data_IF_945294311880
#
_entry.id   IF_945294311880
#
_cell.length_a   1.000
_cell.length_b   1.000
_cell.length_c   1.000
_cell.angle_alpha   90.00
_cell.angle_beta   90.00
_cell.angle_gamma   90.00
#
_symmetry.space_group_name_H-M   'P 1'
#
loop_
_entity.id
_entity.type
_entity.pdbx_description
1 polymer ?
#
# COMPACT_ATOMS: atom_id res chain seq x y z
N UNK A 1 2.68 7.82 16.18
CA UNK A 1 3.51 8.06 14.94
C UNK A 1 3.57 10.16 14.67
N UNK A 2 1.97 10.52 14.96
CA UNK A 2 1.93 11.83 15.25
C UNK A 2 3.08 12.41 15.64
N UNK A 3 3.28 11.87 17.32
CA UNK A 3 4.26 12.54 17.89
C UNK A 3 5.47 12.65 18.12
N UNK A 4 6.01 11.70 16.76
CA UNK A 4 7.64 11.95 16.64
C UNK A 4 7.76 12.77 15.16
N UNK A 5 6.92 12.89 14.85
CA UNK A 5 6.87 14.05 13.67
C UNK A 5 6.92 15.28 14.08
N UNK A 6 5.86 15.64 15.18
CA UNK A 6 6.09 17.27 15.77
C UNK A 6 7.08 18.04 16.06
N UNK A 7 8.44 17.12 16.26
CA UNK A 7 9.20 17.54 17.06
C UNK A 7 10.76 18.18 15.84
N UNK A 8 9.99 17.27 14.84
CA UNK A 8 10.99 17.53 13.61
C UNK A 8 10.45 19.36 12.81
N UNK A 9 9.31 19.39 12.69
CA UNK A 9 9.00 21.03 12.76
C UNK A 9 8.44 21.88 13.11
N UNK A 10 8.87 22.77 12.88
CA UNK A 10 8.33 24.12 13.31
C UNK A 10 7.27 24.29 13.29
N UNK A 11 6.35 24.43 14.88
CA UNK A 11 4.83 24.70 14.89
C UNK A 11 3.98 25.32 13.52
N UNK A 12 4.53 26.81 13.42
CA UNK A 12 4.41 27.55 12.74
C UNK A 12 4.41 26.91 10.63
N UNK A 13 5.18 25.64 10.61
CA UNK A 13 5.58 25.03 9.30
C UNK A 13 4.13 24.22 9.27
N UNK A 14 4.01 23.57 10.55
CA UNK A 14 2.56 22.61 10.81
C UNK A 14 1.15 23.08 10.38
N UNK A 15 1.13 24.26 10.80
CA UNK A 15 0.05 25.44 10.46
C UNK A 15 0.14 25.52 8.82
N UNK A 16 1.20 25.87 8.48
CA UNK A 16 1.11 25.88 7.15
C UNK A 16 0.36 24.97 6.11
N UNK A 17 1.14 23.35 6.45
CA UNK A 17 0.47 22.08 5.96
C UNK A 17 -0.87 22.20 6.14
N UNK A 18 -1.72 22.26 7.21
CA UNK A 18 -2.68 22.05 7.82
C UNK A 18 -3.35 23.10 6.74
N UNK A 19 -3.48 24.39 6.99
CA UNK A 19 -4.36 25.07 5.96
C UNK A 19 -3.97 24.90 4.67
N UNK A 20 -2.84 24.20 3.96
CA UNK A 20 -3.29 23.57 2.50
C UNK A 20 -3.63 22.50 2.40
N UNK A 21 -3.87 21.38 3.20
CA UNK A 21 -4.69 20.25 2.94
C UNK A 21 -6.07 20.95 3.36
N UNK A 22 -6.52 21.72 4.40
CA UNK A 22 -8.10 22.26 4.26
C UNK A 22 -8.55 22.72 3.03
N UNK A 23 -6.92 23.93 2.54
CA UNK A 23 -7.86 24.42 1.45
C UNK A 23 -7.45 22.57 0.16
N UNK A 24 -6.94 22.44 0.50
CA UNK A 24 -6.90 20.92 -0.73
C UNK A 24 -8.77 20.27 -0.32
N UNK A 25 -8.83 20.42 0.41
CA UNK A 25 -10.30 19.62 0.73
C UNK A 25 -11.15 20.39 0.11
N UNK A 26 -11.23 21.69 0.61
CA UNK A 26 -12.28 22.83 -0.10
C UNK A 26 -12.12 23.22 -1.41
N UNK A 27 -10.94 22.86 -2.65
CA UNK A 27 -11.10 22.10 -3.81
C UNK A 27 -11.25 20.94 -4.10
N UNK A 28 -11.32 19.99 -3.40
CA UNK A 28 -12.17 18.21 -3.62
C UNK A 28 -13.34 18.56 -4.01
N UNK A 29 -13.92 19.46 -2.36
CA UNK A 29 -15.62 19.34 -2.51
C UNK A 29 -16.52 19.88 -3.98
N UNK A 30 -15.12 20.67 -4.52
CA UNK A 30 -16.15 21.28 -6.27
C UNK A 30 -16.54 20.54 -7.14
N UNK A 31 -15.67 19.22 -6.45
CA UNK A 31 -15.71 18.08 -7.75
C UNK A 31 -16.52 16.83 -7.13
N UNK A 32 -17.17 16.94 -6.21
CA UNK A 32 -18.14 16.38 -5.45
C UNK A 32 -19.53 15.54 -6.13
N UNK A 33 -19.56 14.41 -6.19
CA UNK A 33 -21.03 14.18 -6.67
C UNK A 33 -21.57 13.56 -5.46
N UNK A 34 -22.79 14.00 -5.07
CA UNK A 34 -23.68 12.71 -3.82
C UNK A 34 -24.81 12.67 -4.46
N UNK A 35 -25.20 11.12 -3.99
CA UNK A 35 -26.35 10.75 -4.62
C UNK A 35 -26.77 9.19 -3.88
N UNK A 36 -27.72 8.59 -3.85
CA UNK A 36 -28.06 7.80 -2.59
C UNK A 36 -27.32 6.62 -2.50
N UNK A 37 -26.21 6.89 -3.20
CA UNK A 37 -25.18 5.43 -3.26
C UNK A 37 -23.94 6.57 -2.01
N UNK A 38 -24.27 7.48 -1.87
CA UNK A 38 -22.86 8.00 -0.84
C UNK A 38 -21.92 9.47 -1.86
N UNK A 39 -20.93 10.03 -1.45
CA UNK A 39 -20.00 10.09 -2.59
C UNK A 39 -18.61 9.89 -2.96
N UNK A 40 -18.82 10.32 -3.89
CA UNK A 40 -17.62 10.43 -5.45
C UNK A 40 -17.24 11.64 -5.78
N UNK A 41 -15.84 11.30 -6.07
CA UNK A 41 -15.53 12.66 -6.74
C UNK A 41 -15.25 12.60 -8.33
N UNK A 42 -15.34 13.66 -8.86
CA UNK A 42 -14.74 13.85 -10.29
C UNK A 42 -13.13 13.70 -10.27
N UNK A 43 -12.16 12.97 -10.85
CA UNK A 43 -10.86 12.92 -11.15
C UNK A 43 -10.26 12.64 -12.20
N UNK A 44 -9.57 13.59 -12.51
CA UNK A 44 -8.73 13.91 -13.85
C UNK A 44 -7.59 13.13 -13.70
N UNK A 45 -7.96 11.76 -14.50
CA UNK A 45 -6.84 10.85 -15.14
C UNK A 45 -5.41 11.25 -15.86
N UNK A 46 -5.15 12.42 -15.95
CA UNK A 46 -4.33 13.56 -16.62
C UNK A 46 -4.31 14.79 -16.21
N UNK A 47 -3.11 14.85 -15.66
CA UNK A 47 -2.11 16.32 -15.05
C UNK A 47 -2.49 17.61 -16.05
N UNK A 48 -3.25 18.50 -15.53
CA UNK A 48 -3.25 19.54 -16.26
C UNK A 48 -4.93 19.62 -17.42
N UNK A 49 -5.82 18.64 -17.23
CA UNK A 49 -7.10 18.64 -17.81
C UNK A 49 -7.72 18.97 -17.09
N UNK A 50 -9.27 19.84 -17.41
CA UNK A 50 -10.41 20.73 -16.72
C UNK A 50 -11.33 18.68 -15.81
N UNK A 51 -11.13 18.54 -14.79
CA UNK A 51 -11.96 17.81 -14.52
C UNK A 51 -13.36 17.77 -14.97
N UNK A 52 -13.98 18.56 -15.66
CA UNK A 52 -15.56 18.53 -16.23
C UNK A 52 -15.27 17.98 -17.34
N UNK A 53 -14.20 17.51 -18.12
CA UNK A 53 -13.46 17.08 -19.18
C UNK A 53 -13.46 15.42 -19.58
N UNK A 54 -13.90 15.01 -17.94
CA UNK A 54 -13.13 14.10 -17.28
C UNK A 54 -13.89 12.78 -18.28
N UNK A 55 -13.44 11.54 -18.89
CA UNK A 55 -14.35 10.52 -19.43
C UNK A 55 -14.94 10.00 -17.35
N UNK A 56 -16.67 9.10 -18.22
CA UNK A 56 -17.00 8.81 -17.50
C UNK A 56 -16.63 7.70 -16.21
N UNK A 57 -15.52 7.12 -16.88
CA UNK A 57 -15.17 5.74 -16.05
C UNK A 57 -13.98 6.29 -15.06
N UNK A 58 -13.74 7.34 -15.12
CA UNK A 58 -13.24 7.64 -13.74
C UNK A 58 -14.29 8.21 -12.40
N UNK A 59 -15.12 8.31 -12.95
CA UNK A 59 -16.58 8.66 -11.82
C UNK A 59 -16.95 7.77 -10.96
N UNK A 60 -15.67 6.52 -11.44
CA UNK A 60 -16.11 5.47 -10.46
C UNK A 60 -15.37 4.62 -9.81
N UNK A 61 -13.90 5.56 -9.77
CA UNK A 61 -12.68 5.00 -9.41
C UNK A 61 -13.17 4.39 -7.91
N UNK A 62 -13.26 3.21 -7.03
CA UNK A 62 -13.28 3.31 -6.01
C UNK A 62 -11.77 2.73 -5.35
N UNK A 63 -10.91 3.32 -6.09
CA UNK A 63 -9.43 2.56 -5.01
C UNK A 63 -8.68 3.68 -4.26
N UNK A 64 -8.15 3.45 -3.83
CA UNK A 64 -7.43 4.37 -2.37
C UNK A 64 -6.12 4.83 -3.19
N UNK A 65 -5.75 4.70 -4.41
CA UNK A 65 -4.52 5.61 -5.16
C UNK A 65 -5.08 6.28 -5.84
N UNK A 66 -6.17 6.48 -6.89
CA UNK A 66 -7.07 7.36 -7.06
C UNK A 66 -8.56 7.53 -7.09
N UNK A 67 -8.90 6.98 -5.99
CA UNK A 67 -10.96 6.57 -6.53
C UNK A 67 -10.97 7.23 -4.87
N UNK A 68 -12.13 6.76 -4.37
CA UNK A 68 -13.05 7.30 -3.78
C UNK A 68 -12.50 6.82 -1.90
N UNK A 69 -12.28 5.59 -2.21
CA UNK A 69 -11.17 5.44 -0.96
C UNK A 69 -10.05 6.27 -0.35
N UNK A 70 -9.35 6.26 -1.33
CA UNK A 70 -8.76 7.36 -1.21
C UNK A 70 -8.68 9.18 -0.49
N UNK A 71 -9.69 9.43 -1.20
CA UNK A 71 -10.14 10.77 -0.57
C UNK A 71 -11.10 10.82 0.60
N UNK A 72 -11.82 9.69 0.72
CA UNK A 72 -12.00 9.08 2.06
C UNK A 72 -11.42 8.97 2.90
N UNK A 73 -9.60 8.71 3.03
CA UNK A 73 -8.79 8.18 4.21
C UNK A 73 -8.15 9.83 3.79
N UNK A 74 -8.02 10.65 3.04
CA UNK A 74 -7.18 11.86 3.36
C UNK A 74 -8.68 12.42 4.38
N UNK A 75 -10.03 12.61 4.02
CA UNK A 75 -10.68 13.44 5.14
C UNK A 75 -10.78 12.59 6.28
N UNK A 76 -10.37 11.51 6.64
CA UNK A 76 -10.80 11.04 7.70
C UNK A 76 -9.02 11.34 8.80
N UNK A 77 -8.40 11.51 8.01
CA UNK A 77 -6.60 11.96 8.54
C UNK A 77 -7.29 13.84 8.89
N UNK A 78 -7.85 14.62 7.62
CA UNK A 78 -8.13 15.70 8.37
C UNK A 78 -9.18 15.86 9.30
N UNK A 79 -10.32 14.52 9.76
CA UNK A 79 -11.12 14.79 10.80
C UNK A 79 -9.83 14.36 12.43
N UNK A 80 -8.93 13.67 12.34
CA UNK A 80 -7.27 12.93 13.30
C UNK A 80 -6.51 14.25 13.38
N UNK A 81 -6.44 15.38 12.93
CA UNK A 81 -5.81 16.58 12.86
C UNK A 81 -7.05 17.65 13.30
N UNK A 82 -7.81 17.58 12.75
CA UNK A 82 -8.80 18.93 13.32
C UNK A 82 -10.01 18.68 14.13
N UNK A 83 -10.40 17.72 14.45
CA UNK A 83 -11.78 17.00 15.36
C UNK A 83 -12.60 17.48 14.45
N UNK A 84 -12.81 18.18 13.55
CA UNK A 84 -13.74 18.79 12.88
C UNK A 84 -14.61 17.93 11.79
N UNK A 85 -16.19 17.91 12.35
CA UNK A 85 -17.05 16.70 12.00
C UNK A 85 -17.56 16.81 10.75
N UNK A 86 -17.29 17.49 9.86
CA UNK A 86 -17.41 17.74 8.31
C UNK A 86 -17.19 16.98 7.64
N UNK A 87 -15.29 16.52 7.97
CA UNK A 87 -14.52 15.62 7.54
C UNK A 87 -14.72 14.31 7.47
N UNK A 88 -15.41 13.71 8.93
CA UNK A 88 -15.71 13.02 9.46
C UNK A 88 -17.14 12.64 8.31
N UNK A 89 -17.86 13.34 8.10
CA UNK A 89 -19.19 12.73 7.62
C UNK A 89 -18.90 12.26 5.99
N UNK A 90 -17.64 13.46 5.37
CA UNK A 90 -16.86 13.29 3.95
C UNK A 90 -16.45 11.83 4.24
N UNK A 91 -15.46 11.68 5.16
CA UNK A 91 -15.38 9.77 5.05
C UNK A 91 -16.33 9.00 5.17
N UNK A 92 -17.32 8.87 6.25
CA UNK A 92 -18.19 8.26 6.08
C UNK A 92 -19.09 7.95 4.54
N UNK A 93 -19.78 8.84 3.96
CA UNK A 93 -20.03 9.03 2.43
C UNK A 93 -19.21 8.55 1.62
N UNK A 94 -17.79 8.49 1.57
CA UNK A 94 -16.85 8.14 0.99
C UNK A 94 -17.27 6.45 0.72
N UNK A 95 -17.50 6.19 2.61
CA UNK A 95 -17.33 4.65 2.58
C UNK A 95 -18.83 4.03 2.00
N UNK A 96 -19.91 4.65 2.16
CA UNK A 96 -21.42 4.49 1.96
C UNK A 96 -21.05 3.97 0.47
N UNK A 97 -20.18 5.20 -0.26
CA UNK A 97 -20.17 4.78 -1.66
C UNK A 97 -19.94 3.32 -2.15
N UNK A 98 -18.15 3.38 -1.42
CA UNK A 98 -17.85 1.80 -1.62
C UNK A 98 -19.05 0.51 -1.64
N UNK A 99 -19.47 0.49 -0.49
CA UNK A 99 -20.45 -0.36 0.12
C UNK A 99 -21.55 -0.88 -0.67
N UNK A 100 -22.25 0.55 -0.96
CA UNK A 100 -23.02 0.25 -1.92
C UNK A 100 -22.68 0.32 -3.10
N UNK A 101 -21.85 0.57 -3.79
CA UNK A 101 -21.15 0.21 -5.08
C UNK A 101 -20.61 -0.95 -5.28
N UNK A 102 -20.56 -1.39 -4.39
CA UNK A 102 -19.41 -2.64 -4.99
C UNK A 102 -20.55 -4.22 -5.17
N UNK A 103 -20.00 -4.35 -6.11
CA UNK A 103 -20.79 -5.69 -6.99
C UNK A 103 -19.30 -6.81 -6.78
N UNK A 104 -19.39 -8.14 -7.09
CA UNK A 104 -18.44 -9.12 -6.59
C UNK A 104 -18.04 -9.59 -8.41
N UNK A 105 -16.89 -9.37 -8.48
CA UNK A 105 -16.13 -9.16 -10.39
C UNK A 105 -15.94 -10.29 -10.75
N UNK A 106 -15.86 -11.09 -11.57
CA UNK A 106 -15.23 -12.40 -11.32
C UNK A 106 -13.99 -12.35 -11.64
N UNK A 107 -12.73 -11.09 -11.96
CA UNK A 107 -11.64 -10.82 -11.76
C UNK A 107 -11.63 -9.54 -11.36
N UNK A 108 -10.74 -9.55 -10.29
CA UNK A 108 -10.52 -8.11 -9.01
C UNK A 108 -9.32 -7.77 -9.29
N UNK A 109 -8.97 -6.32 -9.10
CA UNK A 109 -7.19 -5.90 -8.65
C UNK A 109 -7.61 -6.16 -6.89
N UNK A 110 -6.86 -6.92 -6.50
CA UNK A 110 -6.76 -7.34 -4.83
C UNK A 110 -5.61 -6.51 -4.42
N UNK A 111 -4.91 -6.17 -4.68
CA UNK A 111 -3.66 -5.05 -4.18
C UNK A 111 -4.36 -3.87 -3.88
N UNK A 112 -3.28 -3.26 -2.51
CA UNK A 112 -3.74 -2.05 -1.62
C UNK A 112 -3.70 -0.47 -2.80
N UNK A 113 -2.95 -0.66 -3.63
CA UNK A 113 -3.68 0.74 -4.00
C UNK A 113 -4.12 1.28 -5.13
N UNK A 114 -5.12 -0.11 -5.75
CA UNK A 114 -5.94 0.08 -7.03
C UNK A 114 -7.37 -1.16 -6.64
N UNK A 115 -6.73 -1.71 -5.73
CA UNK A 115 -7.77 -3.20 -5.37
C UNK A 115 -8.55 -2.53 -4.07
N UNK A 116 -9.29 -3.70 -3.57
CA UNK A 116 -10.03 -4.57 -3.08
C UNK A 116 -9.28 -4.15 -1.45
N UNK A 117 -7.77 -4.57 -1.49
CA UNK A 117 -7.26 -4.48 -0.08
C UNK A 117 -7.24 -2.30 0.26
N UNK A 118 -6.56 -1.83 -0.74
CA UNK A 118 -6.99 -0.62 -0.28
C UNK A 118 -8.66 -0.01 0.28
N UNK A 119 -9.29 -0.23 0.03
CA UNK A 119 -10.84 -0.43 -0.20
C UNK A 119 -10.88 -0.56 1.71
N UNK A 120 -10.33 -1.79 1.57
CA UNK A 120 -10.83 -2.40 2.96
C UNK A 120 -9.70 -1.81 4.20
N UNK A 121 -8.49 -1.49 3.92
CA UNK A 121 -8.04 -0.33 4.87
C UNK A 121 -8.67 0.71 5.29
N UNK A 122 -8.91 1.67 4.18
CA UNK A 122 -9.68 2.31 4.66
C UNK A 122 -11.44 2.49 5.28
N UNK A 123 -11.78 1.07 5.26
CA UNK A 123 -12.87 0.80 6.46
C UNK A 123 -12.79 0.58 7.20
N UNK A 124 -11.35 -0.10 7.34
CA UNK A 124 -11.48 -0.58 9.10
C UNK A 124 -10.91 0.26 9.71
N UNK A 125 -10.28 1.64 9.36
CA UNK A 125 -9.50 2.65 9.95
C UNK A 125 -10.61 3.30 10.26
N UNK A 126 -11.33 3.92 9.39
CA UNK A 126 -12.76 4.71 9.26
C UNK A 126 -13.96 3.94 10.74
N UNK A 127 -13.73 2.39 10.53
CA UNK A 127 -14.44 1.35 11.53
C UNK A 127 -13.73 1.51 13.00
N UNK A 128 -12.32 1.81 13.16
CA UNK A 128 -11.90 2.40 14.15
C UNK A 128 -11.91 3.31 14.68
N UNK A 129 -12.53 4.54 13.64
CA UNK A 129 -12.79 5.78 14.55
C UNK A 129 -14.56 5.82 14.95
N UNK A 130 -15.44 5.50 14.21
CA UNK A 130 -16.57 5.24 14.07
C UNK A 130 -17.39 4.39 15.25
N UNK A 131 -16.95 3.15 15.22
CA UNK A 131 -17.42 1.76 15.69
C UNK A 131 -18.34 1.26 14.47
N UNK A 132 -18.99 2.06 12.92
CA UNK A 132 -19.70 1.70 12.42
C UNK A 132 -19.33 0.10 11.93
N UNK A 133 -20.04 -1.16 12.13
CA UNK A 133 -19.86 -2.67 12.18
C UNK A 133 -20.05 -2.57 10.37
N UNK A 134 -21.12 -1.82 9.78
CA UNK A 134 -21.04 -2.26 8.04
C UNK A 134 -19.67 -1.96 7.36
N UNK A 135 -18.74 -1.19 8.00
CA UNK A 135 -17.23 -0.72 7.47
C UNK A 135 -16.38 -2.09 7.79
N UNK A 136 -16.57 -2.39 9.21
CA UNK A 136 -16.01 -4.24 9.50
C UNK A 136 -16.17 -4.99 8.38
N UNK A 137 -18.11 -4.97 8.49
CA UNK A 137 -17.93 -6.57 7.24
C UNK A 137 -17.79 -5.93 6.34
N UNK A 138 -17.82 -4.89 5.63
CA UNK A 138 -17.15 -4.74 4.31
C UNK A 138 -15.78 -5.17 3.82
N UNK A 139 -14.96 -4.51 5.03
CA UNK A 139 -14.03 -5.14 5.24
C UNK A 139 -13.93 -6.57 4.80
N UNK A 140 -14.54 -7.50 5.73
CA UNK A 140 -14.16 -8.94 5.69
C UNK A 140 -14.66 -9.29 4.90
N UNK A 141 -16.05 -8.88 3.81
CA UNK A 141 -16.51 -9.24 2.60
C UNK A 141 -15.08 -9.18 1.70
N UNK A 142 -14.79 -7.99 1.27
CA UNK A 142 -13.22 -7.81 0.31
C UNK A 142 -12.23 -8.76 0.58
N UNK A 143 -12.04 -8.88 2.16
CA UNK A 143 -10.63 -9.85 2.61
C UNK A 143 -11.05 -11.70 1.69
N UNK A 144 -12.27 -11.90 2.09
CA UNK A 144 -12.99 -12.97 1.75
C UNK A 144 -12.96 -13.13 0.02
N UNK A 145 -13.50 -12.29 -0.52
CA UNK A 145 -13.65 -12.35 -1.85
C UNK A 145 -12.04 -12.19 -2.88
N UNK A 146 -10.71 -11.81 -2.07
CA UNK A 146 -9.82 -11.64 -2.42
C UNK A 146 -8.76 -12.74 -2.34
N UNK A 147 -9.48 -13.61 -0.97
CA UNK A 147 -9.13 -15.11 -1.03
C UNK A 147 -9.69 -15.94 -2.64
N UNK A 148 -11.25 -15.52 -2.09
CA UNK A 148 -11.25 -16.48 -3.15
C UNK A 148 -10.98 -16.98 -5.05
N UNK A 149 -10.53 -15.47 -5.10
CA UNK A 149 -9.68 -15.20 -6.30
C UNK A 149 -8.87 -15.46 -6.65
N UNK A 150 -7.83 -15.58 -5.51
CA UNK A 150 -6.45 -16.14 -5.71
C UNK A 150 -5.95 -17.50 -6.55
N UNK A 151 -5.18 -17.64 -7.28
CA UNK A 151 -4.77 -18.96 -7.59
C UNK A 151 -4.08 -19.72 -6.82
N UNK A 152 -3.93 -21.02 -6.52
CA UNK A 152 -3.77 -21.98 -5.53
C UNK A 152 -2.61 -22.78 -6.19
N UNK A 153 -1.36 -22.60 -5.96
CA UNK A 153 -0.45 -23.93 -6.70
C UNK A 153 0.24 -24.44 -5.36
N UNK A 154 1.46 -25.51 -5.83
CA UNK A 154 2.44 -25.96 -4.87
C UNK A 154 3.09 -25.06 -4.32
N UNK A 155 3.57 -23.30 -4.33
CA UNK A 155 4.33 -22.40 -3.55
C UNK A 155 3.46 -21.59 -2.46
N UNK A 156 2.29 -21.79 -2.63
CA UNK A 156 1.04 -20.97 -2.06
C UNK A 156 -0.27 -20.45 -3.03
N UNK A 157 -0.18 -18.94 -2.75
CA UNK A 157 -1.56 -18.51 -3.05
C UNK A 157 -1.12 -16.91 -3.48
N UNK A 158 -1.28 -16.58 -4.90
CA UNK A 158 -0.74 -15.44 -5.41
C UNK A 158 -2.25 -15.32 -6.81
N UNK A 159 -2.41 -14.08 -6.95
CA UNK A 159 -3.00 -13.52 -8.24
C UNK A 159 -2.74 -13.28 -9.95
N UNK A 160 -1.84 -12.32 -9.53
CA UNK A 160 -1.35 -11.92 -10.97
C UNK A 160 -0.05 -11.83 -11.16
N UNK A 161 0.82 -12.69 -10.36
CA UNK A 161 2.14 -12.27 -10.33
C UNK A 161 3.05 -11.30 -10.01
N UNK A 162 1.78 -9.93 -9.74
CA UNK A 162 2.72 -9.06 -8.84
C UNK A 162 2.90 -9.41 -7.91
N UNK A 163 4.26 -9.85 -6.89
CA UNK A 163 4.36 -10.22 -5.58
C UNK A 163 4.61 -9.24 -4.74
N UNK A 164 5.17 -8.00 -5.20
CA UNK A 164 5.83 -6.98 -4.40
C UNK A 164 4.59 -6.43 -3.36
N UNK A 165 5.13 -4.82 -2.60
CA UNK A 165 4.24 -4.79 -1.70
C UNK A 165 3.04 -3.86 -2.66
N UNK A 166 3.35 -3.17 -3.79
CA UNK A 166 2.39 -2.55 -4.40
C UNK A 166 0.68 -3.65 -5.16
N UNK A 167 1.49 -5.00 -5.51
CA UNK A 167 0.51 -5.82 -5.40
C UNK A 167 0.36 -7.18 -4.58
N UNK A 168 0.77 -8.49 -4.89
CA UNK A 168 0.09 -9.55 -4.16
C UNK A 168 0.10 -8.97 -2.62
N UNK A 169 1.51 -8.60 -2.47
CA UNK A 169 2.28 -7.78 -0.78
C UNK A 169 1.11 -7.12 -0.08
N UNK A 170 0.66 -5.96 -1.00
CA UNK A 170 -0.20 -5.62 -0.27
C UNK A 170 -1.74 -6.10 0.40
N UNK A 171 -2.26 -7.17 -0.24
CA UNK A 171 -3.35 -8.21 -0.09
C UNK A 171 -2.99 -8.66 1.52
N UNK A 172 -0.96 -9.21 1.90
CA UNK A 172 -0.88 -9.81 2.33
C UNK A 172 -0.79 -8.36 3.96
N UNK A 173 -0.41 -7.43 4.04
CA UNK A 173 -0.79 -6.21 4.91
C UNK A 173 -1.97 -6.36 5.14
N UNK A 174 -2.89 -6.61 4.18
CA UNK A 174 -4.48 -6.13 4.59
C UNK A 174 -5.01 -7.08 5.07
N UNK A 175 -4.41 -8.56 5.21
CA UNK A 175 -4.99 -9.48 5.79
C UNK A 175 -4.38 -9.55 6.91
N UNK A 176 -2.99 -9.26 7.54
CA UNK A 176 -2.06 -8.90 9.23
C UNK A 176 -2.71 -8.15 9.62
N UNK A 177 -3.04 -6.85 9.10
CA UNK A 177 -4.17 -5.81 10.20
C UNK A 177 -5.51 -6.20 10.35
N UNK A 178 -6.33 -7.01 9.61
CA UNK A 178 -7.40 -7.18 9.55
C UNK A 178 -7.59 -8.53 10.36
N UNK A 179 -6.74 -8.97 10.88
CA UNK A 179 -6.30 -10.54 11.99
C UNK A 179 -5.97 -9.75 13.39
N UNK A 180 -5.12 -8.84 13.51
CA UNK A 180 -4.83 -7.75 14.35
C UNK A 180 -6.00 -7.22 14.78
N UNK A 181 -7.10 -6.59 14.05
CA UNK A 181 -8.01 -5.80 14.27
C UNK A 181 -9.75 -6.44 15.26
N UNK A 182 -9.65 -7.59 14.00
CA UNK A 182 -10.93 -8.90 14.61
C UNK A 182 -10.57 -9.95 15.47
N UNK A 183 -9.28 -10.12 15.51
CA UNK A 183 -8.67 -11.43 16.60
C UNK A 183 -8.91 -12.76 15.93
N UNK A 184 -8.98 -12.70 14.89
CA UNK A 184 -9.67 -14.12 13.79
C UNK A 184 -8.54 -14.42 13.28
N UNK A 185 -7.68 -15.42 13.71
CA UNK A 185 -6.53 -15.74 13.01
C UNK A 185 -6.73 -16.70 12.08
N UNK A 186 -7.65 -16.69 11.16
CA UNK A 186 -7.50 -17.74 9.44
C UNK A 186 -7.19 -16.08 8.93
N UNK A 187 -7.51 -15.28 8.63
CA UNK A 187 -6.53 -14.20 8.12
C UNK A 187 -5.37 -14.11 7.88
N UNK A 188 -4.42 -14.68 9.41
CA UNK A 188 -3.19 -15.12 9.04
C UNK A 188 -2.84 -16.34 8.69
N UNK A 189 -3.69 -17.01 8.24
CA UNK A 189 -3.24 -18.64 7.50
C UNK A 189 -3.53 -17.61 5.73
N UNK A 190 -4.15 -16.98 5.77
CA UNK A 190 -4.78 -16.71 4.42
C UNK A 190 -2.78 -16.14 4.38
N UNK A 191 -2.81 -14.60 5.26
CA UNK A 191 -1.20 -14.34 4.73
C UNK A 191 -0.12 -14.85 4.69
N UNK A 192 0.02 -16.21 5.86
CA UNK A 192 0.69 -17.12 5.20
C UNK A 192 1.23 -17.67 3.71
N UNK A 193 0.22 -18.03 3.22
CA UNK A 193 -0.12 -19.01 2.13
C UNK A 193 -0.09 -18.06 0.80
N UNK A 194 0.20 -16.78 1.39
CA UNK A 194 0.78 -15.83 0.35
C UNK A 194 1.96 -15.21 0.63
N UNK A 195 2.32 -15.43 1.46
CA UNK A 195 3.86 -15.40 1.93
C UNK A 195 4.77 -16.34 1.51
N UNK A 196 4.30 -17.35 1.49
CA UNK A 196 5.09 -18.89 1.14
C UNK A 196 5.52 -18.69 -0.26
N UNK A 197 4.42 -18.23 -1.18
CA UNK A 197 4.25 -18.09 -2.26
C UNK A 197 5.90 -16.99 -2.97
N UNK A 198 5.27 -15.92 -2.25
CA UNK A 198 6.72 -15.04 -2.15
C UNK A 198 8.34 -15.36 -1.95
N UNK A 199 8.27 -16.36 -0.70
CA UNK A 199 9.53 -16.59 0.01
C UNK A 199 9.98 -17.91 -1.59
N UNK A 200 9.69 -18.72 -2.30
CA UNK A 200 9.86 -19.07 -2.81
C UNK A 200 10.47 -18.37 -4.22
N UNK A 201 10.51 -17.32 -4.22
CA UNK A 201 10.89 -16.65 -4.94
C UNK A 201 12.09 -15.95 -4.63
N UNK A 202 12.99 -16.53 -3.11
CA UNK A 202 13.84 -15.74 -2.55
C UNK A 202 15.24 -16.45 -3.20
N UNK A 203 16.68 -15.64 -3.25
CA UNK A 203 17.45 -15.76 -3.70
C UNK A 203 17.99 -16.03 -2.70
N UNK A 204 20.01 -16.65 -2.53
CA UNK A 204 20.39 -16.17 -2.23
C UNK A 204 21.74 -15.38 -2.40
N UNK A 205 22.38 -14.71 -1.63
CA UNK A 205 22.98 -13.02 -2.08
C UNK A 205 24.18 -13.23 -1.56
N UNK A 206 24.89 -13.60 -0.17
CA UNK A 206 26.09 -13.63 0.15
C UNK A 206 25.77 -14.40 1.79
N UNK A 207 26.85 -15.13 2.10
CA UNK A 207 26.86 -15.61 3.73
C UNK A 207 25.36 -16.32 3.95
N UNK A 208 24.53 -15.25 4.98
CA UNK A 208 23.19 -15.47 5.47
C UNK A 208 22.06 -14.43 4.71
N UNK A 209 22.74 -13.54 4.13
CA UNK A 209 21.59 -12.74 2.83
C UNK A 209 21.02 -13.14 1.98
N UNK A 210 19.53 -12.96 1.54
CA UNK A 210 18.59 -13.23 0.33
C UNK A 210 18.22 -11.96 -0.06
N UNK A 211 18.18 -11.91 -1.03
CA UNK A 211 17.19 -11.06 -1.89
C UNK A 211 15.41 -11.70 -2.61
N UNK A 212 14.86 -10.76 -2.90
CA UNK A 212 13.69 -11.54 -4.06
C UNK A 212 13.90 -10.76 -5.34
N UNK A 213 13.91 -11.90 -6.65
CA UNK A 213 13.08 -11.16 -7.56
C UNK A 213 11.77 -11.13 -8.02
N UNK A 214 11.32 -10.59 -7.91
CA UNK A 214 9.95 -10.13 -7.81
C UNK A 214 9.56 -10.08 -9.53
N UNK A 215 10.14 -9.25 -10.09
CA UNK A 215 9.74 -9.54 -11.85
C UNK A 215 11.63 -8.53 -12.31
N UNK A 216 11.52 -8.68 -13.41
CA UNK A 216 12.79 -8.10 -14.26
C UNK A 216 12.26 -6.63 -15.18
N UNK A 217 13.09 -5.73 -14.22
CA UNK A 217 12.78 -3.89 -14.36
C UNK A 217 12.67 -3.90 -15.64
N UNK A 218 13.87 -4.58 -16.63
CA UNK A 218 13.77 -4.09 -17.83
C UNK A 218 12.79 -4.37 -18.91
N UNK A 219 11.73 -5.25 -18.56
CA UNK A 219 10.35 -5.76 -19.13
C UNK A 219 9.23 -4.69 -19.00
N UNK A 220 9.35 -3.59 -18.23
CA UNK A 220 8.96 -2.45 -17.77
C UNK A 220 9.30 -0.96 -18.32
N UNK A 221 10.65 -0.63 -17.93
CA UNK A 221 11.29 0.45 -18.19
C UNK A 221 12.56 -0.32 -19.66
N UNK A 222 12.22 0.16 -20.78
CA UNK A 222 12.90 -0.18 -21.73
C UNK A 222 14.34 0.63 -21.49
N UNK A 223 14.53 1.12 -20.99
CA UNK A 223 16.05 2.35 -20.56
C UNK A 223 16.64 1.03 -19.45
N UNK A 224 16.07 0.26 -18.66
CA UNK A 224 16.93 0.01 -17.83
C UNK A 224 17.48 -1.37 -18.37
N UNK A 225 18.93 -1.63 -17.88
CA UNK A 225 19.18 -3.26 -18.64
C UNK A 225 18.40 -4.35 -18.22
N UNK A 226 18.64 -5.50 -18.66
CA UNK A 226 18.46 -6.63 -17.62
C UNK A 226 18.97 -7.44 -17.05
N UNK A 227 18.04 -8.16 -15.78
CA UNK A 227 18.70 -8.23 -14.51
C UNK A 227 19.44 -7.76 -13.70
N UNK A 228 18.63 -6.65 -13.72
CA UNK A 228 18.64 -5.52 -12.70
C UNK A 228 17.54 -6.03 -11.23
N UNK A 229 18.12 -5.83 -9.98
CA UNK A 229 17.13 -6.46 -9.05
C UNK A 229 17.14 -4.91 -8.44
N UNK A 230 15.61 -4.87 -8.11
CA UNK A 230 14.93 -3.93 -7.43
C UNK A 230 14.76 -4.28 -5.55
N UNK A 231 15.54 -3.41 -4.79
CA UNK A 231 15.56 -3.42 -3.76
C UNK A 231 14.58 -2.85 -2.73
N UNK A 232 14.09 -1.75 -3.00
CA UNK A 232 13.18 -1.01 -2.54
C UNK A 232 11.60 -1.04 -2.09
N UNK A 233 11.07 -0.77 -1.17
CA UNK A 233 9.93 -0.70 -0.48
C UNK A 233 8.75 -1.29 -1.12
N UNK A 234 8.62 -0.49 -2.35
CA UNK A 234 7.13 -0.61 -3.44
C UNK A 234 7.37 -1.90 -3.56
N UNK A 235 8.39 -2.29 -4.57
CA UNK A 235 8.42 -2.93 -5.39
C UNK A 235 9.57 -3.90 -5.53
N UNK A 236 10.62 -4.16 -4.15
CA UNK A 236 11.47 -5.08 -3.51
C UNK A 236 11.68 -5.52 -2.51
N UNK A 237 12.81 -5.95 -2.27
CA UNK A 237 13.11 -6.74 -1.14
C UNK A 237 12.62 -6.09 0.46
N UNK A 238 12.87 -4.58 0.31
CA UNK A 238 12.43 -3.87 1.68
C UNK A 238 10.94 -4.04 1.80
N UNK A 239 10.35 -4.31 1.12
CA UNK A 239 8.95 -4.22 1.21
C UNK A 239 8.84 -6.03 1.68
N UNK A 240 8.86 -6.17 1.15
CA UNK A 240 8.96 -7.80 1.61
C UNK A 240 9.63 -8.09 2.89
N UNK A 241 10.31 -7.63 3.25
CA UNK A 241 11.03 -7.17 4.95
C UNK A 241 10.36 -6.58 5.82
N UNK A 242 9.67 -5.39 5.18
CA UNK A 242 8.29 -5.34 5.64
C UNK A 242 6.82 -6.42 5.91
N UNK A 243 6.67 -7.20 5.51
CA UNK A 243 5.40 -8.13 5.48
C UNK A 243 6.40 -9.19 6.17
N UNK A 244 7.20 -9.66 6.20
CA UNK A 244 7.94 -10.95 6.55
C UNK A 244 7.70 -10.14 8.16
N UNK A 245 8.38 -8.89 8.90
CA UNK A 245 7.91 -8.33 10.16
C UNK A 245 7.18 -8.61 10.68
N UNK A 246 5.79 -7.78 10.05
CA UNK A 246 4.61 -7.68 10.27
C UNK A 246 3.95 -8.85 10.55
N UNK A 247 3.88 -9.63 9.89
CA UNK A 247 3.51 -11.65 10.19
C UNK A 247 4.25 -11.86 11.07
N UNK A 248 5.36 -11.87 11.69
CA UNK A 248 6.22 -12.18 12.89
C UNK A 248 5.26 -11.74 13.93
N UNK A 249 5.41 -10.20 13.72
CA UNK A 249 4.59 -9.51 14.97
C UNK A 249 3.33 -9.95 15.17
N UNK A 250 2.54 -10.10 14.05
CA UNK A 250 1.24 -10.81 14.46
C UNK A 250 1.24 -12.34 15.10
N UNK A 251 1.76 -13.12 14.26
CA UNK A 251 1.44 -14.64 14.14
C UNK A 251 2.58 -15.07 15.25
N UNK A 252 3.85 -14.56 15.60
CA UNK A 252 5.23 -14.96 16.32
C UNK A 252 5.55 -16.21 16.32
N UNK A 253 5.85 -16.11 14.67
CA UNK A 253 6.54 -17.10 13.93
C UNK A 253 8.01 -16.61 13.82
N UNK A 254 9.10 -17.60 14.16
CA UNK A 254 10.14 -17.02 14.48
C UNK A 254 11.15 -17.82 12.81
N UNK A 255 10.26 -18.30 11.99
CA UNK A 255 11.06 -18.57 11.04
C UNK A 255 10.62 -17.28 9.60
N UNK A 256 9.95 -16.51 9.83
CA UNK A 256 9.69 -15.39 9.10
C UNK A 256 10.23 -14.31 9.45
N UNK A 257 10.37 -13.94 11.01
CA UNK A 257 11.95 -13.23 11.09
C UNK A 257 12.87 -13.62 10.66
N UNK A 258 13.54 -14.71 10.90
CA UNK A 258 14.86 -14.93 9.99
C UNK A 258 14.63 -14.75 8.53
N UNK A 259 14.00 -14.66 7.91
CA UNK A 259 14.18 -14.42 6.57
C UNK A 259 14.05 -13.00 6.41
N UNK A 260 13.06 -12.26 7.18
CA UNK A 260 13.00 -10.61 7.48
C UNK A 260 14.86 -10.25 7.59
N UNK A 261 15.33 -11.37 8.43
CA UNK A 261 16.54 -10.53 9.11
C UNK A 261 17.63 -10.77 7.43
N UNK A 262 17.38 -11.91 7.10
CA UNK A 262 18.06 -12.32 6.18
C UNK A 262 17.81 -11.28 4.91
N UNK A 263 17.19 -10.51 4.73
CA UNK A 263 16.45 -9.77 3.39
C UNK A 263 17.16 -8.70 3.76
N UNK A 264 17.20 -8.27 5.46
CA UNK A 264 17.59 -6.55 5.98
C UNK A 264 19.13 -7.09 5.80
N UNK A 265 19.79 -7.72 6.02
CA UNK A 265 21.28 -8.27 5.63
C UNK A 265 21.18 -7.72 4.27
N UNK A 266 20.86 -8.47 3.17
CA UNK A 266 21.24 -7.99 1.59
C UNK A 266 21.02 -6.52 1.47
N UNK A 267 20.08 -5.70 1.95
CA UNK A 267 19.70 -4.06 1.72
C UNK A 267 21.08 -3.51 2.30
N UNK A 268 21.32 -4.10 3.62
CA UNK A 268 22.75 -3.41 4.18
C UNK A 268 23.70 -3.88 3.72
N UNK A 269 23.93 -4.86 3.12
CA UNK A 269 25.13 -5.02 2.28
C UNK A 269 25.25 -4.11 0.69
N UNK A 270 24.66 -4.23 0.32
CA UNK A 270 24.27 -3.39 -0.89
C UNK A 270 24.42 -1.80 -0.93
N UNK A 271 24.17 -1.28 0.30
CA UNK A 271 23.63 -0.26 0.52
C UNK A 271 24.94 0.81 0.81
N UNK A 272 24.80 2.20 -0.02
CA UNK A 272 25.69 2.74 -0.02
C UNK A 272 26.03 3.93 1.04
N UNK A 273 26.51 3.32 2.06
CA UNK A 273 27.11 4.01 3.71
C UNK A 273 27.76 4.79 4.14
N UNK A 274 27.59 6.14 4.92
CA UNK A 274 28.63 6.96 5.52
C UNK A 274 28.42 6.70 6.41
N UNK A 275 29.36 7.90 7.83
CA UNK A 275 29.35 8.15 8.70
C UNK A 275 27.86 8.49 9.28
N UNK A 276 27.21 9.45 8.42
CA UNK A 276 25.93 10.25 8.32
C UNK A 276 24.55 9.50 7.66
N UNK A 277 25.09 8.79 6.76
CA UNK A 277 23.45 8.52 5.81
C UNK A 277 23.96 6.95 5.22
N UNK A 278 22.79 6.35 4.68
CA UNK A 278 23.48 5.01 4.30
C UNK A 278 22.06 4.96 3.18
N UNK A 279 22.00 4.78 1.65
CA UNK A 279 21.49 4.94 0.98
C UNK A 279 21.09 3.94 0.11
N UNK A 280 20.08 3.03 0.10
CA UNK A 280 19.92 1.29 -0.90
C UNK A 280 19.74 2.28 -2.27
N UNK A 281 20.75 1.48 -3.11
CA UNK A 281 20.21 1.98 -4.71
C UNK A 281 18.91 1.67 -4.93
N UNK A 282 18.71 2.39 -6.12
CA UNK A 282 17.29 2.16 -7.08
C UNK A 282 17.36 0.64 -7.74
N UNK A 283 18.30 0.58 -8.17
CA UNK A 283 18.23 -0.74 -9.03
C UNK A 283 20.04 -1.23 -8.42
N UNK A 284 19.86 -2.86 -8.43
CA UNK A 284 21.36 -3.40 -7.78
C UNK A 284 21.31 -4.25 -9.41
N UNK A 285 22.55 -4.46 -9.43
CA UNK A 285 22.63 -5.35 -10.71
C UNK A 285 24.17 -6.19 -9.75
N UNK A 286 23.62 -8.06 -9.90
CA UNK A 286 25.28 -8.23 -9.52
C UNK A 286 26.28 -8.41 -10.66
N UNK A 287 27.28 -8.16 -9.53
CA UNK A 287 28.67 -8.02 -10.21
C UNK A 287 29.23 -6.14 -9.54
N UNK A 288 28.05 -5.78 -9.03
CA UNK A 288 29.22 -4.87 -8.13
C UNK A 288 28.71 -2.87 -9.86
N UNK A 289 28.77 -3.48 -10.66
CA UNK A 289 29.11 -2.38 -11.79
C UNK A 289 27.58 -1.61 -11.51
N UNK A 290 27.03 -0.26 -10.81
CA UNK A 290 26.40 0.30 -10.30
C UNK A 290 25.86 1.34 -12.11
N UNK A 291 25.25 0.27 -12.95
CA UNK A 291 25.06 1.17 -14.38
C UNK A 291 23.95 1.82 -14.28
N UNK A 292 23.42 1.98 -13.32
CA UNK A 292 21.81 2.75 -13.35
C UNK A 292 22.51 3.65 -11.98
N UNK A 293 23.50 4.97 -11.91
CA UNK A 293 23.27 6.01 -11.40
C UNK A 293 22.28 6.72 -11.37
N UNK A 294 20.77 6.05 -10.99
CA UNK A 294 19.94 7.03 -10.62
C UNK A 294 19.30 7.27 -8.90
N UNK A 295 19.73 8.66 -8.22
CA UNK A 295 18.66 8.60 -6.92
C UNK A 295 18.01 9.25 -7.39
N UNK A 296 16.63 8.32 -6.85
CA UNK A 296 15.35 8.69 -6.60
C UNK A 296 15.30 8.83 -5.15
N UNK A 297 14.20 9.86 -4.45
CA UNK A 297 14.49 10.15 -3.12
C UNK A 297 12.90 9.68 -2.72
N UNK A 298 11.66 9.29 -3.57
CA UNK A 298 10.32 8.94 -3.14
C UNK A 298 10.23 7.72 -2.98
N UNK A 299 9.41 7.17 -2.19
CA UNK A 299 8.83 6.22 -1.96
C UNK A 299 8.47 4.73 -2.42
N UNK A 300 8.12 4.99 -3.81
CA UNK A 300 7.95 3.95 -4.14
C UNK A 300 9.72 3.10 -5.02
N UNK A 301 10.53 3.88 -5.04
CA UNK A 301 11.97 3.51 -5.48
C UNK A 301 13.01 3.86 -4.55
N UNK A 302 13.02 4.72 -4.13
CA UNK A 302 13.95 5.52 -2.99
C UNK A 302 14.15 5.16 -1.44
N UNK A 303 14.95 5.56 -0.92
CA UNK A 303 15.74 5.45 0.25
C UNK A 303 14.68 5.97 1.45
N UNK A 304 13.38 6.08 1.20
CA UNK A 304 12.37 6.84 2.22
C UNK A 304 11.56 6.08 2.11
N UNK A 305 10.94 4.78 1.43
CA UNK A 305 10.24 3.68 1.15
C UNK A 305 11.28 2.33 1.77
#
# INVERSE_FOLDING_TARGET
MADRLINVFRKSELNDYLESAEKTAGWIKKYEIADEKGKRWKISGTEGKDPDAVESSFLTDTSLYGGAAGIGYFYLQLYELTGAEKYLEEAEDAAEYLINTYEKEDVVNPGIYNGLSGQGIFTLLLYDKTGDERNLQFAKTLAEDSYTQSVKDEKGIHWNGWYDYMGDGGVIAYWIYLAEKTKDGHYLKYAKEALDAILSLKKQFSGDSIYFELFDPSVYFTSVPSGGVVPNFAHGTAGIVYLLTKYYEAAKDEEYLKYAVQGYNFLKEIANSTEKASIVPYLYFKGGENKYDVSYLGFCHGPVG
#
